data_IF_795500870652
#
_entry.id   IF_795500870652
#
_cell.length_a   1.000
_cell.length_b   1.000
_cell.length_c   1.000
_cell.angle_alpha   90.00
_cell.angle_beta   90.00
_cell.angle_gamma   90.00
#
_symmetry.space_group_name_H-M   'P 1'
#
loop_
_entity.id
_entity.type
_entity.pdbx_description
1 polymer ?
#
# COMPACT_ATOMS: atom_id res chain seq x y z
N UNK A 1 47.99 -22.66 10.57
CA UNK A 1 47.00 -22.65 10.98
C UNK A 1 46.54 -20.97 9.91
N UNK A 2 45.59 -21.62 9.03
CA UNK A 2 44.68 -20.72 8.12
C UNK A 2 43.72 -20.27 8.18
N UNK A 3 43.61 -19.24 9.00
CA UNK A 3 42.65 -18.42 9.56
C UNK A 3 41.65 -18.00 7.95
N UNK A 4 40.81 -18.88 7.30
CA UNK A 4 40.10 -18.80 6.28
C UNK A 4 38.75 -17.64 7.04
N UNK A 5 38.84 -15.93 7.02
CA UNK A 5 37.50 -15.30 6.88
C UNK A 5 36.63 -15.53 6.01
N UNK A 6 35.64 -15.95 5.95
CA UNK A 6 34.00 -16.78 6.25
C UNK A 6 34.16 -14.72 6.04
N UNK A 7 33.58 -14.07 4.75
CA UNK A 7 32.89 -12.49 5.04
C UNK A 7 31.48 -13.21 4.57
N UNK A 8 30.66 -12.97 5.83
CA UNK A 8 29.30 -13.16 5.45
C UNK A 8 28.85 -11.60 5.31
N UNK A 9 28.24 -12.29 3.72
CA UNK A 9 27.15 -10.90 3.13
C UNK A 9 25.98 -10.76 3.98
N UNK A 10 25.84 -10.00 4.48
CA UNK A 10 24.67 -9.56 5.04
C UNK A 10 23.89 -8.98 3.98
N UNK A 11 22.72 -9.66 3.46
CA UNK A 11 21.73 -9.58 2.17
C UNK A 11 20.87 -8.31 2.62
N UNK A 12 20.77 -7.43 4.16
CA UNK A 12 20.17 -6.37 4.97
C UNK A 12 21.44 -5.28 4.16
N UNK A 13 22.37 -5.29 3.75
CA UNK A 13 23.11 -3.96 3.35
C UNK A 13 23.10 -3.70 1.88
N UNK A 14 22.64 -4.58 0.92
CA UNK A 14 22.66 -4.38 -0.30
C UNK A 14 21.16 -3.73 -0.88
N UNK A 15 20.27 -3.80 0.64
CA UNK A 15 19.05 -3.34 0.19
C UNK A 15 18.74 -1.51 0.28
N UNK A 16 19.80 -1.58 1.41
CA UNK A 16 20.36 0.10 1.68
C UNK A 16 20.63 0.87 1.05
N UNK A 17 21.56 0.48 0.13
CA UNK A 17 22.49 1.04 -0.76
C UNK A 17 21.57 1.07 -1.83
N UNK A 18 20.50 1.02 -2.22
CA UNK A 18 19.74 1.33 -3.61
C UNK A 18 19.06 2.49 -2.76
N UNK A 19 18.55 2.56 -1.52
CA UNK A 19 17.85 4.07 -1.08
C UNK A 19 18.55 5.30 -0.97
N UNK A 20 20.00 5.39 -0.97
CA UNK A 20 20.89 6.47 -0.80
C UNK A 20 21.41 7.07 -2.15
N UNK A 21 21.30 6.44 -2.86
CA UNK A 21 21.33 6.81 -4.63
C UNK A 21 20.47 8.13 -4.70
N UNK A 22 19.65 7.84 -4.32
CA UNK A 22 18.31 8.92 -5.00
C UNK A 22 18.10 10.31 -4.29
N UNK A 23 18.35 11.20 -3.02
CA UNK A 23 18.72 11.78 -2.26
C UNK A 23 19.06 13.19 -2.74
N UNK A 24 20.01 12.87 -4.29
CA UNK A 24 21.34 14.60 -4.31
C UNK A 24 20.59 15.26 -5.64
N UNK A 25 18.93 14.77 -5.65
CA UNK A 25 18.43 16.18 -6.96
C UNK A 25 17.79 17.08 -6.10
N UNK A 26 18.41 18.78 -6.65
CA UNK A 26 18.46 19.93 -5.95
C UNK A 26 17.25 20.47 -6.21
N UNK A 27 16.99 21.01 -4.89
CA UNK A 27 15.76 22.17 -4.82
C UNK A 27 15.91 23.58 -5.79
N UNK A 28 15.27 23.48 -6.91
CA UNK A 28 15.76 24.73 -7.48
C UNK A 28 14.40 25.66 -6.99
N UNK A 29 14.61 26.71 -6.54
CA UNK A 29 14.03 27.78 -5.76
C UNK A 29 13.04 28.57 -6.53
N UNK A 30 12.25 28.61 -7.32
CA UNK A 30 11.45 29.67 -7.86
C UNK A 30 10.68 30.15 -6.96
N UNK A 31 11.18 31.77 -7.30
CA UNK A 31 10.35 32.99 -6.30
C UNK A 31 9.46 33.26 -7.40
N UNK A 32 7.92 33.11 -6.41
CA UNK A 32 6.79 33.62 -7.12
C UNK A 32 6.61 34.99 -6.38
N UNK A 33 6.14 36.10 -7.61
CA UNK A 33 5.88 37.38 -7.21
C UNK A 33 4.27 37.34 -6.94
N UNK A 34 4.33 38.27 -5.52
CA UNK A 34 2.94 38.35 -5.08
C UNK A 34 2.87 39.77 -6.05
N UNK A 35 0.95 39.39 -6.33
CA UNK A 35 0.38 40.43 -7.15
C UNK A 35 -0.65 40.11 -6.43
N UNK A 36 -1.21 41.38 -5.95
CA UNK A 36 -2.42 42.07 -5.48
C UNK A 36 -3.55 42.35 -6.55
N UNK A 37 -4.63 42.07 -6.55
CA UNK A 37 -5.79 42.65 -6.90
C UNK A 37 -6.80 42.83 -6.11
N UNK A 38 -7.56 43.95 -6.30
CA UNK A 38 -9.01 44.38 -4.98
C UNK A 38 -9.84 44.21 -6.70
N UNK A 39 -10.99 44.28 -5.68
CA UNK A 39 -12.71 44.36 -6.41
C UNK A 39 -13.44 43.30 -6.95
N UNK A 40 -14.51 43.28 -6.59
CA UNK A 40 -15.56 44.07 -6.37
C UNK A 40 -16.69 42.99 -6.65
N UNK A 41 -18.03 42.66 -6.42
CA UNK A 41 -19.12 42.82 -6.39
C UNK A 41 -20.11 41.71 -7.13
N UNK A 42 -21.51 42.39 -6.56
CA UNK A 42 -22.70 42.11 -7.58
C UNK A 42 -23.17 40.52 -6.67
N UNK A 43 -24.38 39.91 -6.39
CA UNK A 43 -25.53 39.67 -6.92
C UNK A 43 -25.78 38.64 -7.43
N UNK A 44 -27.07 37.66 -7.34
CA UNK A 44 -28.27 37.57 -7.28
C UNK A 44 -28.92 36.28 -7.60
N UNK A 45 -30.15 36.05 -6.43
CA UNK A 45 -31.08 34.82 -7.03
C UNK A 45 -30.53 33.52 -6.23
N UNK A 46 -31.39 32.67 -6.07
CA UNK A 46 -32.49 32.72 -6.37
C UNK A 46 -33.17 31.31 -7.48
N UNK A 47 -32.77 30.39 -6.37
CA UNK A 47 -33.27 28.65 -6.90
C UNK A 47 -34.05 27.89 -6.58
N UNK A 48 -35.23 26.91 -7.01
CA UNK A 48 -35.49 26.35 -5.67
C UNK A 48 -35.27 24.50 -5.68
N UNK A 49 -35.57 24.48 -4.36
CA UNK A 49 -34.99 22.93 -4.41
C UNK A 49 -36.19 21.56 -4.67
N UNK A 50 -35.46 21.40 -6.45
CA UNK A 50 -36.29 19.62 -6.39
C UNK A 50 -35.76 18.54 -5.79
N UNK A 51 -36.85 18.04 -4.92
CA UNK A 51 -36.03 16.79 -4.25
C UNK A 51 -36.22 15.63 -4.80
N UNK A 52 -35.17 15.07 -5.65
CA UNK A 52 -35.29 14.35 -6.67
C UNK A 52 -33.98 13.02 -5.40
N UNK A 53 -35.16 12.44 -5.06
CA UNK A 53 -34.45 10.93 -4.35
C UNK A 53 -33.16 10.79 -5.48
N UNK A 54 -32.10 10.69 -4.44
CA UNK A 54 -30.38 10.12 -5.20
C UNK A 54 -30.93 9.12 -5.98
N UNK A 55 -30.45 9.14 -7.28
CA UNK A 55 -30.40 7.91 -7.51
C UNK A 55 -29.79 6.84 -7.32
N UNK A 56 -30.01 5.84 -6.79
CA UNK A 56 -29.22 4.49 -6.25
C UNK A 56 -28.52 4.04 -7.99
N UNK A 57 -27.30 4.10 -7.56
CA UNK A 57 -26.12 3.90 -8.46
C UNK A 57 -26.13 2.28 -8.04
N UNK A 58 -26.65 1.15 -9.03
CA UNK A 58 -26.53 -0.06 -9.36
C UNK A 58 -25.26 -0.48 -8.62
N UNK A 59 -24.55 -0.54 -7.58
CA UNK A 59 -23.28 -0.71 -7.09
C UNK A 59 -23.17 -2.28 -8.13
N UNK A 60 -22.42 -2.41 -9.51
CA UNK A 60 -22.49 -3.70 -9.81
C UNK A 60 -21.29 -3.78 -9.31
N UNK A 61 -21.55 -5.60 -9.18
CA UNK A 61 -20.59 -6.05 -7.77
C UNK A 61 -19.49 -6.36 -8.76
N UNK A 62 -18.07 -5.24 -8.17
CA UNK A 62 -16.81 -5.47 -8.41
C UNK A 62 -16.03 -6.89 -7.89
N UNK A 63 -16.60 -7.81 -8.72
CA UNK A 63 -16.37 -9.55 -8.99
C UNK A 63 -15.18 -9.59 -10.04
N UNK A 64 -13.89 -9.77 -9.64
CA UNK A 64 -12.69 -10.36 -10.18
C UNK A 64 -12.72 -11.40 -10.79
N UNK A 65 -11.42 -12.07 -12.14
CA UNK A 65 -11.37 -13.22 -12.54
C UNK A 65 -11.65 -14.03 -10.95
N UNK A 66 -11.95 -15.71 -11.31
CA UNK A 66 -12.15 -16.43 -10.65
C UNK A 66 -10.76 -16.92 -9.95
N UNK A 67 -11.07 -16.97 -8.70
CA UNK A 67 -9.23 -17.46 -7.91
C UNK A 67 -8.30 -16.11 -8.04
N UNK A 68 -8.24 -14.68 -8.55
CA UNK A 68 -7.54 -14.06 -8.53
C UNK A 68 -7.72 -13.01 -7.09
N UNK A 69 -6.46 -12.71 -6.36
CA UNK A 69 -6.07 -11.79 -5.43
C UNK A 69 -6.66 -10.53 -5.60
N UNK A 70 -7.43 -9.79 -5.11
CA UNK A 70 -7.72 -8.26 -5.61
C UNK A 70 -7.92 -7.55 -4.55
N UNK A 71 -6.93 -6.15 -4.90
CA UNK A 71 -6.64 -4.93 -3.66
C UNK A 71 -7.35 -4.10 -4.08
N UNK A 72 -8.18 -3.47 -3.40
CA UNK A 72 -8.64 -1.98 -3.49
C UNK A 72 -7.67 -0.64 -3.08
N UNK A 73 -7.06 0.24 -3.95
CA UNK A 73 -6.31 1.09 -3.61
C UNK A 73 -7.27 2.58 -3.90
N UNK A 74 -7.19 3.38 -2.62
CA UNK A 74 -8.36 4.57 -2.48
C UNK A 74 -7.59 5.58 -3.70
N UNK A 75 -8.04 6.35 -4.14
CA UNK A 75 -7.99 7.77 -4.62
C UNK A 75 -7.02 8.57 -3.90
N UNK A 76 -6.67 8.48 -2.75
CA UNK A 76 -5.89 9.45 -2.45
C UNK A 76 -4.23 8.75 -2.22
N UNK A 77 -4.12 7.60 -2.74
CA UNK A 77 -2.80 6.90 -3.36
C UNK A 77 -2.44 7.90 -4.81
N UNK A 78 -1.81 8.55 -4.34
CA UNK A 78 -0.77 8.98 -5.72
C UNK A 78 0.09 8.09 -6.38
N UNK A 79 -0.18 7.37 -7.54
CA UNK A 79 0.68 6.49 -8.19
C UNK A 79 1.70 6.84 -8.67
N UNK A 80 2.16 7.67 -9.04
CA UNK A 80 3.40 8.57 -8.95
C UNK A 80 4.36 8.51 -7.55
N UNK A 81 3.71 8.75 -6.74
CA UNK A 81 4.87 9.42 -5.57
C UNK A 81 4.46 8.02 -4.03
N UNK A 82 3.66 7.58 -4.40
CA UNK A 82 2.95 6.81 -3.12
C UNK A 82 3.42 5.06 -3.91
N UNK A 83 3.48 4.80 -4.54
CA UNK A 83 3.94 3.86 -5.63
C UNK A 83 5.02 3.64 -5.63
N UNK A 84 5.92 2.91 -5.01
CA UNK A 84 7.35 2.83 -5.44
C UNK A 84 7.76 1.54 -6.12
N UNK A 85 8.41 1.47 -7.53
CA UNK A 85 9.39 1.10 -8.21
C UNK A 85 8.41 0.94 -9.62
N UNK A 86 7.35 1.79 -9.70
CA UNK A 86 6.64 1.74 -10.84
C UNK A 86 4.93 1.73 -10.72
N UNK A 87 4.25 2.00 -11.93
CA UNK A 87 2.90 1.74 -11.70
C UNK A 87 2.50 0.60 -11.40
N UNK A 88 1.30 0.27 -10.87
CA UNK A 88 0.70 -1.33 -10.17
C UNK A 88 0.42 -1.66 -11.41
N UNK A 89 0.86 -3.20 -11.31
CA UNK A 89 0.94 -3.60 -12.66
C UNK A 89 2.41 -4.31 -13.25
N UNK A 90 3.26 -3.58 -13.17
CA UNK A 90 4.68 -3.19 -13.20
C UNK A 90 5.36 -4.93 -12.74
N UNK A 91 5.04 -5.29 -11.74
CA UNK A 91 6.42 -6.78 -11.01
C UNK A 91 4.93 -7.49 -11.53
N UNK A 92 3.70 -7.80 -10.26
CA UNK A 92 3.10 -8.72 -10.74
C UNK A 92 1.79 -8.13 -11.96
N UNK A 93 1.54 -9.14 -12.55
CA UNK A 93 0.36 -8.40 -13.77
C UNK A 93 -0.83 -8.32 -13.10
N UNK A 94 -1.35 -7.28 -13.56
CA UNK A 94 -3.05 -6.90 -13.08
C UNK A 94 -3.59 -7.50 -14.48
N UNK A 95 -5.04 -8.52 -13.88
CA UNK A 95 -5.70 -9.04 -14.60
C UNK A 95 -7.19 -8.83 -14.84
N UNK A 96 -7.31 -7.49 -14.04
CA UNK A 96 -8.41 -6.56 -14.49
C UNK A 96 -8.18 -5.69 -13.50
N UNK A 97 -9.18 -4.88 -13.74
CA UNK A 97 -9.38 -3.62 -12.71
C UNK A 97 -10.78 -3.09 -12.41
N UNK A 98 -11.54 -2.43 -11.61
CA UNK A 98 -12.70 -2.18 -11.58
C UNK A 98 -12.68 -0.90 -10.78
N UNK A 99 -12.79 0.35 -11.76
CA UNK A 99 -13.08 1.89 -11.03
C UNK A 99 -13.99 1.70 -10.18
N UNK A 100 -14.09 2.54 -8.73
CA UNK A 100 -14.94 2.61 -7.55
C UNK A 100 -14.92 4.16 -7.64
N UNK A 101 -16.17 4.48 -6.57
CA UNK A 101 -16.19 5.96 -6.47
C UNK A 101 -15.39 6.58 -5.83
N UNK A 102 -14.28 5.83 -4.75
CA UNK A 102 -13.47 6.36 -3.85
C UNK A 102 -11.58 6.02 -4.53
N UNK A 103 -11.76 4.58 -5.53
CA UNK A 103 -10.39 4.14 -6.20
C UNK A 103 -10.51 3.77 -7.26
N UNK A 104 -9.65 2.65 -7.26
CA UNK A 104 -9.83 1.28 -7.99
C UNK A 104 -9.33 0.33 -7.07
N UNK A 105 -9.84 -0.99 -7.78
CA UNK A 105 -9.98 -1.95 -7.29
C UNK A 105 -8.72 -3.31 -8.11
N UNK A 106 -7.76 -3.41 -7.79
CA UNK A 106 -6.88 -4.28 -8.89
C UNK A 106 -7.10 -5.49 -8.80
N UNK A 107 -6.78 -6.45 -9.60
CA UNK A 107 -6.92 -7.88 -9.58
C UNK A 107 -5.25 -8.31 -10.14
N UNK A 108 -5.39 -9.29 -9.20
CA UNK A 108 -3.61 -9.23 -10.25
C UNK A 108 -3.42 -11.13 -10.32
N UNK A 109 -2.67 -11.26 -11.02
CA UNK A 109 -2.50 -12.79 -11.48
C UNK A 109 -1.86 -13.67 -10.28
N UNK A 110 -2.14 -14.86 -10.18
CA UNK A 110 -1.62 -15.68 -9.27
C UNK A 110 -0.43 -15.94 -8.81
N UNK A 111 0.04 -16.27 -7.73
CA UNK A 111 1.54 -16.89 -7.51
C UNK A 111 1.09 -17.82 -6.40
N UNK A 112 2.01 -19.09 -6.41
CA UNK A 112 2.23 -20.12 -5.37
C UNK A 112 3.36 -19.57 -4.70
N UNK A 113 4.42 -18.96 -4.85
CA UNK A 113 5.75 -18.24 -4.60
C UNK A 113 5.36 -18.12 -2.97
N UNK A 114 6.02 -18.69 -2.15
CA UNK A 114 5.67 -18.56 -0.78
C UNK A 114 7.02 -17.49 0.17
N UNK A 115 7.95 -17.49 -0.27
CA UNK A 115 9.61 -17.25 0.22
C UNK A 115 10.00 -15.50 -0.28
N UNK A 116 9.36 -14.83 0.05
CA UNK A 116 9.64 -13.23 0.14
C UNK A 116 10.91 -12.67 -0.32
N UNK A 117 12.00 -13.64 -0.34
CA UNK A 117 12.87 -12.67 -0.97
C UNK A 117 13.28 -13.19 -2.39
N UNK A 118 12.45 -14.14 -2.90
CA UNK A 118 12.04 -14.69 -4.06
C UNK A 118 10.56 -13.75 -4.73
N UNK A 119 10.02 -13.22 -3.83
CA UNK A 119 8.82 -12.58 -4.25
C UNK A 119 9.67 -11.03 -5.08
N UNK A 120 10.22 -10.73 -4.00
CA UNK A 120 11.01 -9.13 -4.52
C UNK A 120 12.20 -9.52 -5.29
N UNK A 121 12.75 -10.21 -5.29
CA UNK A 121 14.00 -10.57 -5.98
C UNK A 121 13.49 -10.86 -7.09
N UNK A 122 12.71 -11.10 -8.00
CA UNK A 122 12.06 -11.64 -9.01
C UNK A 122 11.01 -10.86 -9.78
N UNK A 123 10.55 -9.53 -8.88
CA UNK A 123 9.83 -8.63 -9.02
C UNK A 123 8.29 -9.14 -9.09
N UNK A 124 7.93 -10.32 -8.13
CA UNK A 124 6.37 -10.69 -8.23
C UNK A 124 5.52 -10.22 -6.88
N UNK A 125 6.19 -8.83 -6.34
CA UNK A 125 5.32 -8.21 -5.62
C UNK A 125 4.00 -7.32 -6.18
N UNK A 126 3.03 -7.42 -6.32
CA UNK A 126 1.58 -6.16 -6.13
C UNK A 126 2.70 -5.08 -6.28
N UNK A 127 2.62 -4.04 -5.56
CA UNK A 127 3.55 -2.90 -5.63
C UNK A 127 4.09 -2.74 -4.45
N UNK A 128 4.61 -2.05 -3.83
CA UNK A 128 5.12 -1.24 -2.40
C UNK A 128 3.98 0.05 -2.69
N UNK A 129 3.84 0.19 -1.49
CA UNK A 129 2.98 2.08 -0.88
C UNK A 129 3.86 2.32 0.10
N UNK A 130 4.08 3.41 0.14
CA UNK A 130 5.13 4.75 1.06
C UNK A 130 3.93 5.78 0.74
N UNK A 131 3.77 6.26 2.25
CA UNK A 131 3.29 7.82 1.57
C UNK A 131 3.82 9.11 2.66
N UNK A 132 4.57 9.27 1.96
CA UNK A 132 5.12 10.37 2.25
C UNK A 132 4.71 11.40 2.79
N UNK A 133 4.77 11.99 4.18
CA UNK A 133 4.01 13.76 4.23
C UNK A 133 2.94 12.93 4.98
N UNK A 134 2.46 11.86 4.78
CA UNK A 134 0.84 11.14 5.74
C UNK A 134 0.85 10.16 6.03
N UNK A 135 0.17 9.47 6.91
CA UNK A 135 0.05 8.33 7.67
C UNK A 135 -0.97 7.30 6.37
N UNK A 136 0.16 5.75 6.07
CA UNK A 136 -0.44 4.90 5.50
C UNK A 136 -2.24 4.30 6.29
N UNK A 137 -2.57 3.98 5.52
CA UNK A 137 -4.00 3.12 5.67
C UNK A 137 -3.66 1.34 5.24
N UNK A 138 -4.14 0.29 5.81
CA UNK A 138 -4.14 -0.86 5.33
C UNK A 138 -5.73 -1.51 5.42
N UNK A 139 -6.10 -2.22 5.32
CA UNK A 139 -7.20 -2.67 5.74
C UNK A 139 -7.60 -4.15 5.48
N UNK A 140 -7.73 -5.04 6.37
CA UNK A 140 -8.23 -6.38 5.60
C UNK A 140 -9.46 -6.75 5.74
N UNK A 141 -10.17 -6.20 6.69
CA UNK A 141 -12.19 -5.68 6.35
C UNK A 141 -12.68 -4.64 6.42
N UNK A 142 -13.63 -4.14 5.88
CA UNK A 142 -14.20 -2.88 6.45
C UNK A 142 -13.76 -2.49 8.22
N UNK A 143 -14.08 -3.27 8.92
CA UNK A 143 -13.95 -3.30 10.30
C UNK A 143 -12.05 -3.49 10.78
N UNK A 144 -11.14 -3.72 10.29
CA UNK A 144 -10.15 -4.02 10.69
C UNK A 144 -9.04 -4.07 9.68
N UNK A 145 -8.83 -2.39 10.33
CA UNK A 145 -7.78 -1.56 9.31
C UNK A 145 -6.61 -1.35 10.41
N UNK A 146 -5.59 -0.92 10.05
CA UNK A 146 -4.19 -0.39 10.80
C UNK A 146 -3.18 0.51 10.36
N UNK A 147 -2.71 1.50 10.83
CA UNK A 147 -2.13 2.53 10.45
C UNK A 147 -0.51 2.24 11.09
N UNK A 148 0.50 2.92 10.04
CA UNK A 148 1.83 2.54 11.01
C UNK A 148 2.33 3.14 11.79
N UNK A 149 3.24 2.77 12.88
CA UNK A 149 3.58 3.23 14.24
C UNK A 149 4.81 4.36 13.87
N UNK A 150 5.89 4.56 13.05
CA UNK A 150 6.19 5.37 12.47
C UNK A 150 6.23 6.14 10.54
N UNK A 151 6.75 6.66 10.20
CA UNK A 151 6.45 7.20 8.87
C UNK A 151 7.82 6.33 7.68
N UNK A 152 8.63 5.38 8.57
CA UNK A 152 9.48 4.55 7.63
C UNK A 152 9.10 3.62 7.55
N UNK A 153 7.67 3.34 7.68
CA UNK A 153 7.61 1.45 7.46
C UNK A 153 7.18 1.47 5.69
N UNK A 154 7.86 0.92 4.76
CA UNK A 154 7.75 0.28 3.67
C UNK A 154 6.58 -0.22 3.71
N UNK A 155 5.69 -0.79 2.72
CA UNK A 155 4.27 -1.81 2.77
C UNK A 155 4.92 -2.57 1.57
N UNK A 156 5.03 -3.83 1.47
CA UNK A 156 5.13 -4.72 0.44
C UNK A 156 4.22 -5.71 0.23
N UNK A 157 2.96 -5.58 -0.98
CA UNK A 157 2.26 -6.61 -1.43
C UNK A 157 2.37 -7.22 -2.20
N UNK A 158 1.84 -8.74 -1.71
CA UNK A 158 2.20 -9.69 -2.68
C UNK A 158 0.86 -10.77 -3.13
N UNK A 159 0.48 -11.13 -4.27
CA UNK A 159 -0.75 -12.07 -4.36
C UNK A 159 0.21 -13.03 -3.63
N UNK A 160 -1.00 -14.61 -3.26
CA UNK A 160 -0.59 -15.65 -3.07
C UNK A 160 -1.76 -16.31 -2.86
N UNK A 161 -2.08 -17.33 -3.56
CA UNK A 161 -2.76 -18.78 -3.61
C UNK A 161 -2.29 -19.69 -3.13
N UNK A 162 -2.70 -20.57 -2.38
CA UNK A 162 -2.88 -21.67 -1.73
C UNK A 162 -4.09 -22.88 -1.35
N UNK A 163 -4.82 -23.76 -2.12
CA UNK A 163 -5.81 -24.92 -2.23
C UNK A 163 -6.45 -24.36 -2.84
N UNK A 164 -6.71 -23.24 -3.64
CA UNK A 164 -7.87 -22.94 -4.20
C UNK A 164 -8.05 -21.33 -4.06
N UNK A 165 -7.51 -20.50 -2.87
CA UNK A 165 -8.16 -19.82 -2.35
C UNK A 165 -6.78 -18.59 -2.44
N UNK A 166 -6.91 -17.72 -2.83
CA UNK A 166 -6.09 -16.33 -2.94
C UNK A 166 -6.46 -15.29 -2.22
N UNK A 167 -5.40 -14.56 -1.63
CA UNK A 167 -5.42 -13.53 -0.67
C UNK A 167 -4.04 -12.23 -1.17
N UNK A 168 -4.25 -11.22 -1.50
CA UNK A 168 -3.03 -10.26 -1.24
C UNK A 168 -2.63 -10.19 0.04
N UNK A 169 -1.08 -10.57 0.59
CA UNK A 169 -0.75 -10.05 1.69
C UNK A 169 0.12 -9.38 1.79
N UNK A 170 0.25 -8.68 3.42
CA UNK A 170 1.44 -7.71 3.35
C UNK A 170 2.84 -7.62 3.66
N UNK A 171 3.87 -7.51 3.53
CA UNK A 171 5.04 -7.50 4.05
C UNK A 171 5.65 -6.01 4.75
N UNK A 172 5.83 -5.68 6.17
CA UNK A 172 6.29 -4.67 6.91
C UNK A 172 7.73 -4.32 6.40
N UNK A 173 8.47 -3.66 5.59
CA UNK A 173 9.69 -3.55 5.74
C UNK A 173 10.00 -2.05 6.13
N UNK A 174 10.69 -2.27 7.60
CA UNK A 174 11.02 -1.08 8.82
C UNK A 174 12.41 -1.48 9.72
N UNK A 175 12.94 -0.02 10.00
CA UNK A 175 13.94 -0.26 10.73
C UNK A 175 14.71 -1.07 12.06
N UNK A 176 13.65 -1.22 13.23
CA UNK A 176 13.46 -1.82 14.06
C UNK A 176 12.20 -2.77 14.18
N UNK A 177 12.67 -3.84 14.49
CA UNK A 177 12.03 -5.09 14.98
C UNK A 177 10.26 -4.59 15.82
N UNK A 178 10.64 -4.00 16.46
CA UNK A 178 9.61 -2.90 17.29
C UNK A 178 8.19 -2.65 15.86
N UNK A 179 9.01 -1.82 15.20
CA UNK A 179 8.06 -0.99 14.43
C UNK A 179 6.50 -1.66 13.79
N UNK A 180 5.60 -0.95 13.72
CA UNK A 180 4.26 -2.04 13.86
C UNK A 180 3.39 -1.31 13.04
N UNK A 181 2.58 -2.48 11.79
CA UNK A 181 0.86 -1.31 11.96
C UNK A 181 -0.17 -1.69 13.26
N UNK A 182 -0.29 -0.64 13.62
CA UNK A 182 -1.21 -0.60 15.08
C UNK A 182 -2.63 -0.47 14.23
N UNK A 183 -3.62 -1.40 15.29
CA UNK A 183 -4.81 -1.44 14.89
C UNK A 183 -5.58 0.07 14.47
N UNK A 184 -6.10 1.22 14.04
CA UNK A 184 -6.98 2.15 13.95
C UNK A 184 -7.87 2.06 15.05
N UNK A 185 -8.07 3.75 15.55
CA UNK A 185 -9.29 4.07 16.51
C UNK A 185 -10.14 3.32 16.21
N UNK A 186 -10.88 2.26 16.62
CA UNK A 186 -11.88 1.50 16.84
C UNK A 186 -12.16 0.34 16.11
N UNK A 187 -10.57 0.00 15.49
CA UNK A 187 -10.69 -1.37 14.57
C UNK A 187 -10.17 -2.23 15.51
N UNK A 188 -10.56 -3.81 15.46
CA UNK A 188 -11.08 -4.71 16.20
C UNK A 188 -9.12 -5.96 15.91
N UNK A 189 -8.46 -5.26 15.07
CA UNK A 189 -7.23 -5.68 15.04
C UNK A 189 -6.41 -6.19 16.18
N UNK A 190 -5.27 -7.06 15.83
CA UNK A 190 -4.14 -6.91 16.83
C UNK A 190 -2.73 -6.52 16.23
N UNK A 191 -1.88 -5.92 16.70
CA UNK A 191 -0.62 -5.19 16.18
C UNK A 191 0.01 -5.93 15.59
N UNK A 192 0.49 -5.65 14.06
CA UNK A 192 1.61 -6.52 13.44
C UNK A 192 2.86 -5.96 13.38
N UNK A 193 3.78 -6.24 14.32
CA UNK A 193 5.11 -5.96 14.07
C UNK A 193 6.37 -6.02 13.20
N UNK A 194 6.93 -5.39 12.78
CA UNK A 194 8.18 -6.07 11.86
C UNK A 194 8.96 -7.14 12.03
N UNK A 195 9.36 -7.34 13.72
CA UNK A 195 9.76 -8.92 14.02
C UNK A 195 8.80 -9.75 14.17
N UNK A 196 7.42 -9.78 14.42
CA UNK A 196 6.41 -10.88 14.16
C UNK A 196 6.53 -11.56 12.59
N UNK A 197 7.10 -11.32 11.33
CA UNK A 197 7.04 -12.02 10.55
C UNK A 197 8.97 -12.28 9.96
N UNK A 198 9.51 -12.45 11.46
CA UNK A 198 11.18 -12.86 11.17
C UNK A 198 11.12 -13.94 12.07
N UNK A 199 11.71 -15.44 11.57
CA UNK A 199 12.19 -16.43 12.38
C UNK A 199 13.26 -15.84 13.42
N UNK A 200 13.53 -17.06 14.06
CA UNK A 200 14.54 -16.94 15.35
C UNK A 200 15.66 -16.64 14.53
N UNK A 201 16.27 -16.94 13.47
CA UNK A 201 17.29 -16.36 12.56
C UNK A 201 16.92 -15.02 11.89
N UNK A 202 16.45 -14.19 12.02
CA UNK A 202 16.03 -12.84 11.12
C UNK A 202 15.51 -12.77 9.73
N UNK A 203 15.49 -14.15 9.54
CA UNK A 203 14.74 -14.12 8.21
C UNK A 203 13.23 -14.29 8.08
N UNK A 204 12.53 -13.76 6.68
CA UNK A 204 11.13 -13.44 6.58
C UNK A 204 10.70 -15.17 6.38
N UNK A 205 9.25 -15.18 7.27
CA UNK A 205 8.84 -16.30 7.51
C UNK A 205 8.32 -16.43 5.95
N UNK A 206 7.79 -17.91 6.05
CA UNK A 206 7.29 -17.83 4.21
C UNK A 206 5.61 -17.81 4.82
N UNK A 207 4.86 -17.47 3.47
CA UNK A 207 3.78 -17.17 3.35
C UNK A 207 2.71 -18.36 2.99
N UNK A 208 1.45 -18.58 3.65
CA UNK A 208 0.77 -17.37 4.36
C UNK A 208 0.84 -17.54 5.83
N UNK A 209 2.21 -17.46 6.92
CA UNK A 209 2.50 -17.47 8.06
C UNK A 209 1.89 -16.62 8.47
N UNK A 210 2.95 -15.77 9.67
CA UNK A 210 2.19 -14.64 10.64
C UNK A 210 1.35 -13.43 9.66
N UNK A 211 1.42 -13.99 8.61
CA UNK A 211 1.09 -12.34 7.12
C UNK A 211 0.12 -11.56 7.42
N UNK A 212 -0.35 -11.17 7.52
CA UNK A 212 -1.94 -10.35 7.14
C UNK A 212 -1.98 -10.68 5.75
N UNK A 213 -3.70 -10.82 5.23
CA UNK A 213 -4.52 -10.57 4.41
C UNK A 213 -5.02 -9.01 4.24
N UNK A 214 -4.55 -8.49 3.25
CA UNK A 214 -4.68 -6.88 2.90
C UNK A 214 -5.93 -7.15 1.41
N UNK A 215 -6.87 -6.46 1.30
CA UNK A 215 -7.68 -5.96 1.09
C UNK A 215 -8.43 -4.51 0.59
N UNK A 216 -7.62 -3.76 1.31
CA UNK A 216 -7.82 -2.34 0.61
C UNK A 216 -6.24 -1.53 1.26
N UNK A 217 -5.60 -0.41 0.83
CA UNK A 217 -5.14 0.21 0.77
C UNK A 217 -5.57 1.79 0.67
N UNK A 218 -4.53 2.86 1.43
CA UNK A 218 -4.46 4.30 1.08
C UNK A 218 -3.39 5.41 1.97
N UNK A 219 -3.71 6.62 1.29
CA UNK A 219 -2.72 7.49 1.77
C UNK A 219 -4.07 8.71 2.73
N UNK A 220 -3.51 9.07 4.01
CA UNK A 220 -4.16 10.20 4.41
C UNK A 220 -5.26 9.63 5.72
N UNK A 221 -4.75 8.48 6.40
CA UNK A 221 -5.28 7.72 7.48
C UNK A 221 -6.55 6.60 7.26
N UNK A 222 -6.87 6.17 8.66
CA UNK A 222 -8.44 4.85 8.22
C UNK A 222 -9.51 5.41 9.22
N UNK A 223 -10.73 4.99 8.99
CA UNK A 223 -10.65 3.38 8.01
C UNK A 223 -11.09 4.06 6.27
N UNK A 224 -10.52 2.94 5.63
CA UNK A 224 -11.16 3.35 4.10
C UNK A 224 -12.46 2.90 3.68
N UNK A 225 -12.93 3.60 2.89
CA UNK A 225 -14.68 3.77 2.32
C UNK A 225 -14.11 2.95 1.06
N UNK A 226 -14.71 1.36 1.02
CA UNK A 226 -14.78 0.79 0.30
C UNK A 226 -16.16 0.77 -0.87
N UNK A 227 -16.42 1.29 -1.74
CA UNK A 227 -17.57 1.47 -2.05
C UNK A 227 -17.32 1.28 -3.80
N UNK A 228 -17.21 -0.29 -4.05
CA UNK A 228 -17.25 -0.83 -4.74
C UNK A 228 -18.63 -2.23 -4.56
#
# INVERSE_FOLDING_TARGET
MELRHSVIYDPIQALLLICAMLSSVSPCMRTVPSAAALGGGGGGGGGGGGGGAPATIPTTACTGPANNPGMFVSSNVDMTNNIAFGPIGMAAAVTATCPCSDGTRYFFNTTTQTDWNQIIGNNMQEFVLRCPGTMACVCSSPTVCYMPSTDNIDLVFAPFCSGGTCASYMLLMANAATDAMNPAAGSTGSPITYGSQLDASGNFMMLPDSYQQINAVGCGGCPLQMNC
#
